data_IF_020772666131
#
_entry.id   IF_020772666131
#
_cell.length_a   1.000
_cell.length_b   1.000
_cell.length_c   1.000
_cell.angle_alpha   90.00
_cell.angle_beta   90.00
_cell.angle_gamma   90.00
#
_symmetry.space_group_name_H-M   'P 1'
#
loop_
_entity.id
_entity.type
_entity.pdbx_description
1 polymer ?
#
# COMPACT_ATOMS: atom_id res chain seq x y z
N UNK A 1 3.65 -21.78 8.69
CA UNK A 1 3.71 -20.42 9.50
C UNK A 1 2.63 -19.14 8.73
N UNK A 2 2.84 -18.33 9.28
CA UNK A 2 1.71 -17.00 8.89
C UNK A 2 1.65 -16.08 8.91
N UNK A 3 1.81 -14.76 8.65
CA UNK A 3 2.27 -13.22 8.34
C UNK A 3 0.96 -12.55 8.91
N UNK A 4 1.12 -11.84 9.86
CA UNK A 4 0.24 -10.96 10.63
C UNK A 4 -0.25 -9.72 9.64
N UNK A 5 -1.39 -9.21 9.85
CA UNK A 5 -1.65 -7.77 9.39
C UNK A 5 -0.07 -6.85 10.13
N UNK A 6 -0.08 -6.78 11.31
CA UNK A 6 1.36 -5.63 11.17
C UNK A 6 2.28 -5.96 10.82
N UNK A 7 2.65 -7.11 10.22
CA UNK A 7 4.08 -7.60 9.25
C UNK A 7 3.83 -7.42 8.26
N UNK A 8 2.36 -6.90 7.84
CA UNK A 8 2.25 -7.12 6.37
C UNK A 8 2.62 -5.02 6.11
N UNK A 9 2.01 -4.61 7.33
CA UNK A 9 1.79 -3.07 6.84
C UNK A 9 3.45 -2.28 7.37
N UNK A 10 3.88 -3.14 8.36
CA UNK A 10 5.72 -2.94 8.87
C UNK A 10 6.28 -3.21 7.23
N UNK A 11 5.60 -3.93 6.90
CA UNK A 11 6.76 -4.59 5.28
C UNK A 11 6.62 -3.23 4.27
N UNK A 12 5.15 -2.23 4.37
CA UNK A 12 4.92 -1.28 3.24
C UNK A 12 6.11 -0.13 4.29
N UNK A 13 5.87 0.21 5.42
CA UNK A 13 6.55 1.10 6.20
C UNK A 13 8.19 1.04 5.80
N UNK A 14 8.65 -0.27 5.65
CA UNK A 14 9.97 -0.91 5.43
C UNK A 14 10.44 -0.32 4.09
N UNK A 15 9.71 -0.40 2.76
CA UNK A 15 9.55 -0.04 1.35
C UNK A 15 9.68 1.03 1.62
N UNK A 16 8.74 2.11 2.18
CA UNK A 16 8.66 3.59 2.32
C UNK A 16 9.89 4.61 2.41
N UNK A 17 10.33 3.74 3.77
CA UNK A 17 11.82 4.33 4.32
C UNK A 17 12.70 3.94 3.39
N UNK A 18 12.66 2.85 3.10
CA UNK A 18 13.87 2.02 2.07
C UNK A 18 14.14 3.80 0.85
N UNK A 19 12.58 3.68 0.40
CA UNK A 19 12.86 4.09 -1.29
C UNK A 19 13.33 5.69 -1.02
N UNK A 20 13.75 6.23 -2.03
CA UNK A 20 14.66 7.22 -2.02
C UNK A 20 13.43 8.65 -2.70
N UNK A 21 12.32 8.14 -2.99
CA UNK A 21 12.10 9.10 -3.62
C UNK A 21 10.55 9.85 -2.86
N UNK A 22 9.63 8.41 -1.39
CA UNK A 22 9.18 8.12 -0.71
C UNK A 22 9.23 9.45 0.19
N UNK A 23 8.50 10.16 0.63
CA UNK A 23 8.88 11.02 1.73
C UNK A 23 7.91 11.10 3.49
N UNK A 24 6.49 10.45 2.97
CA UNK A 24 5.73 10.21 3.84
C UNK A 24 5.19 8.65 3.59
N UNK A 25 4.63 8.20 4.68
CA UNK A 25 4.15 7.05 4.97
C UNK A 25 3.00 6.95 6.03
N UNK A 26 1.79 6.94 5.29
CA UNK A 26 0.40 6.54 6.61
C UNK A 26 0.00 5.22 5.91
N UNK A 27 -0.73 4.86 7.49
CA UNK A 27 -1.60 3.30 6.84
C UNK A 27 -2.80 4.23 7.75
N UNK A 28 -4.37 3.27 7.09
CA UNK A 28 -5.50 3.18 8.11
C UNK A 28 -6.08 3.73 7.11
N UNK A 29 -7.24 4.55 7.28
CA UNK A 29 -9.03 5.18 6.99
C UNK A 29 -8.07 7.02 6.00
N UNK A 30 -8.51 6.95 5.12
CA UNK A 30 -8.05 8.05 4.44
C UNK A 30 -8.73 9.08 5.28
N UNK A 31 -9.88 8.80 5.31
CA UNK A 31 -11.01 9.75 5.61
C UNK A 31 -10.52 10.49 7.16
N UNK A 32 -9.71 9.55 8.04
CA UNK A 32 -9.14 9.77 9.52
C UNK A 32 -7.77 10.61 9.14
N UNK A 33 -7.09 10.32 7.85
CA UNK A 33 -6.23 11.75 7.60
C UNK A 33 -6.71 12.83 7.09
N UNK A 34 -7.16 12.86 6.25
CA UNK A 34 -8.45 14.26 5.96
C UNK A 34 -8.64 15.00 6.93
N UNK A 35 -9.23 14.14 8.45
CA UNK A 35 -9.30 14.89 9.42
C UNK A 35 -8.70 15.52 10.34
N UNK A 36 -7.65 14.53 10.42
CA UNK A 36 -6.60 14.84 11.36
C UNK A 36 -5.38 15.76 11.23
N UNK A 37 -5.07 15.50 9.66
CA UNK A 37 -4.02 16.16 9.56
C UNK A 37 -4.06 16.93 8.37
N UNK A 38 -3.12 18.12 8.32
CA UNK A 38 -3.95 19.12 7.29
C UNK A 38 -2.96 18.28 5.58
N UNK A 39 -3.33 17.78 4.48
CA UNK A 39 -2.74 17.06 3.23
C UNK A 39 -2.09 18.04 2.77
N UNK A 40 -1.76 19.43 2.97
CA UNK A 40 -0.43 20.38 2.93
C UNK A 40 0.36 20.63 3.49
N UNK A 41 0.24 19.83 4.87
CA UNK A 41 1.12 19.82 5.61
C UNK A 41 2.35 18.47 5.73
N UNK A 42 1.65 17.46 5.07
CA UNK A 42 2.36 16.11 4.75
C UNK A 42 3.51 16.53 3.46
N UNK A 43 4.37 15.46 3.91
CA UNK A 43 5.73 15.15 2.93
C UNK A 43 5.20 14.43 1.62
N UNK A 44 5.34 14.60 0.58
CA UNK A 44 5.49 14.01 -0.48
C UNK A 44 6.73 13.74 -1.37
N UNK A 45 6.21 12.66 -2.55
CA UNK A 45 5.68 12.21 -2.38
C UNK A 45 4.92 10.90 -1.57
N UNK A 46 3.84 10.79 -1.08
CA UNK A 46 3.84 10.11 0.12
C UNK A 46 3.07 8.19 -0.38
N UNK A 47 3.07 7.57 0.25
CA UNK A 47 2.82 6.16 0.07
C UNK A 47 1.52 6.24 1.38
N UNK A 48 0.05 5.68 1.03
CA UNK A 48 -0.83 5.59 1.78
C UNK A 48 -1.30 4.55 1.56
N UNK A 49 -1.73 3.49 2.45
CA UNK A 49 -1.85 1.92 2.68
C UNK A 49 -3.26 2.23 3.37
N UNK A 50 -4.37 1.76 2.81
CA UNK A 50 -5.26 1.56 3.43
C UNK A 50 -6.22 -0.18 3.17
N UNK A 51 -7.30 -0.56 4.36
CA UNK A 51 -7.33 -1.89 4.36
C UNK A 51 -8.73 -1.76 3.24
N UNK A 52 -8.52 -3.32 2.54
CA UNK A 52 -9.40 -3.54 1.49
C UNK A 52 -9.71 -4.88 1.89
N UNK A 53 -11.38 -5.26 1.85
CA UNK A 53 -11.87 -6.54 2.15
C UNK A 53 -11.65 -7.56 1.88
N UNK A 54 -10.94 -8.75 3.30
CA UNK A 54 -9.95 -9.43 3.40
C UNK A 54 -10.94 -10.86 3.10
N UNK A 55 -10.55 -11.80 2.55
CA UNK A 55 -11.02 -13.18 1.86
C UNK A 55 -10.47 -14.47 2.21
N UNK A 56 -11.26 -15.26 2.73
CA UNK A 56 -11.23 -16.74 2.64
C UNK A 56 -11.78 -18.08 1.40
N UNK A 57 -10.98 -18.54 1.02
CA UNK A 57 -11.26 -19.79 0.12
C UNK A 57 -10.29 -20.85 -0.41
N UNK A 58 -10.94 -21.82 -0.54
CA UNK A 58 -9.83 -22.77 -0.95
C UNK A 58 -8.49 -23.01 -0.23
N UNK A 59 -8.86 -22.74 1.28
CA UNK A 59 -7.93 -23.04 2.30
C UNK A 59 -6.87 -21.50 2.60
N UNK A 60 -7.00 -20.82 1.81
CA UNK A 60 -6.17 -19.62 1.67
C UNK A 60 -7.25 -18.90 2.13
N UNK A 61 -5.96 -17.80 2.81
CA UNK A 61 -6.39 -16.22 2.80
C UNK A 61 -6.10 -15.21 2.26
N UNK A 62 -6.49 -14.14 1.74
CA UNK A 62 -6.20 -13.03 0.80
C UNK A 62 -6.19 -11.76 1.61
N UNK A 63 -5.11 -11.13 2.28
CA UNK A 63 -5.47 -9.61 2.43
C UNK A 63 -5.54 -8.50 1.37
N UNK A 64 -6.62 -7.78 1.33
CA UNK A 64 -6.42 -6.75 0.09
C UNK A 64 -5.83 -5.30 1.28
N UNK A 65 -5.02 -4.72 0.30
CA UNK A 65 -4.81 -3.34 0.30
C UNK A 65 -5.29 -2.42 -0.49
N UNK A 66 -5.79 -1.19 -0.04
CA UNK A 66 -5.89 -0.29 -1.69
C UNK A 66 -4.61 0.90 -0.84
N UNK A 67 -3.74 0.94 -2.19
CA UNK A 67 -2.52 1.66 -2.38
C UNK A 67 -2.50 2.73 -3.02
N UNK A 68 -2.17 3.91 -2.36
CA UNK A 68 -2.23 5.15 -3.20
C UNK A 68 -0.84 5.64 -3.03
N UNK A 69 -0.21 6.25 -4.15
CA UNK A 69 0.92 6.95 -4.09
C UNK A 69 0.71 8.26 -4.87
N UNK A 70 0.46 9.68 -4.56
CA UNK A 70 0.34 10.96 -4.05
C UNK A 70 1.76 11.81 -4.11
N UNK A 71 1.67 12.66 -4.99
CA UNK A 71 2.07 14.50 -5.09
C UNK A 71 1.17 15.06 -5.37
N UNK A 72 2.50 16.31 -5.09
CA UNK A 72 1.78 17.68 -5.29
C UNK A 72 2.27 18.06 -6.57
N UNK A 73 1.03 18.50 -7.60
CA UNK A 73 1.11 19.11 -9.12
C UNK A 73 0.58 20.31 -8.77
N UNK A 74 1.39 21.14 -8.36
CA UNK A 74 1.18 22.40 -8.09
C UNK A 74 2.11 23.30 -9.12
N UNK A 75 1.16 24.92 -9.28
CA UNK A 75 1.86 25.66 -10.38
C UNK A 75 2.97 25.47 -10.29
N UNK A 76 4.20 25.69 -11.61
CA UNK A 76 4.87 24.73 -12.25
C UNK A 76 5.74 23.38 -12.28
N UNK A 77 4.48 22.76 -11.73
CA UNK A 77 4.80 21.12 -11.73
C UNK A 77 3.65 20.43 -12.86
N UNK A 78 4.39 19.92 -13.95
CA UNK A 78 3.74 18.93 -14.99
C UNK A 78 2.60 17.96 -14.52
N UNK A 79 1.55 18.13 -14.43
CA UNK A 79 0.62 17.12 -13.77
C UNK A 79 1.26 15.45 -14.22
N UNK A 80 1.26 15.45 -15.85
CA UNK A 80 1.84 14.23 -16.51
C UNK A 80 2.95 13.98 -15.91
N UNK A 81 4.41 14.95 -15.29
CA UNK A 81 5.12 14.43 -15.06
C UNK A 81 5.15 13.54 -13.60
N UNK A 82 4.26 13.78 -12.38
CA UNK A 82 3.67 13.69 -11.52
C UNK A 82 2.95 12.53 -11.28
N UNK A 83 2.16 12.34 -12.40
CA UNK A 83 1.96 11.08 -12.78
C UNK A 83 2.69 9.68 -13.27
N UNK A 84 3.86 10.23 -14.04
CA UNK A 84 4.98 8.97 -14.21
C UNK A 84 5.58 8.73 -13.29
N UNK A 85 6.23 9.71 -12.54
CA UNK A 85 6.64 9.55 -11.37
C UNK A 85 6.53 8.50 -10.45
N UNK A 86 4.97 9.10 -10.15
CA UNK A 86 3.79 8.38 -8.97
C UNK A 86 3.94 6.75 -9.49
N UNK A 87 3.46 6.66 -11.07
CA UNK A 87 2.93 5.59 -10.82
C UNK A 87 4.50 4.44 -11.14
N UNK A 88 5.53 4.99 -11.43
CA UNK A 88 7.28 4.15 -11.22
C UNK A 88 7.37 3.85 -9.38
N UNK A 89 6.84 4.69 -8.83
CA UNK A 89 6.74 4.01 -7.12
C UNK A 89 6.00 3.20 -6.87
N UNK A 90 4.68 3.31 -7.65
CA UNK A 90 3.32 2.06 -7.31
C UNK A 90 4.35 0.73 -7.66
N UNK A 91 4.47 0.69 -9.17
CA UNK A 91 5.20 -0.17 -9.44
C UNK A 91 6.47 -0.94 -8.55
N UNK A 92 7.08 0.01 -8.18
CA UNK A 92 8.47 -0.65 -7.18
C UNK A 92 7.80 -1.00 -5.73
N UNK A 93 6.85 -0.56 -5.59
CA UNK A 93 5.90 -1.14 -4.38
C UNK A 93 5.73 -2.77 -4.86
N UNK A 94 4.93 -3.10 -6.01
CA UNK A 94 4.94 -4.16 -6.29
C UNK A 94 5.63 -5.07 -6.70
N UNK A 95 7.12 -4.61 -7.18
CA UNK A 95 8.71 -5.31 -7.08
C UNK A 95 8.85 -6.00 -5.93
N UNK A 96 9.22 -4.92 -4.63
CA UNK A 96 9.21 -5.60 -3.67
C UNK A 96 8.75 -6.46 -2.76
N UNK A 97 6.91 -6.87 -3.00
CA UNK A 97 6.46 -7.53 -2.42
C UNK A 97 6.68 -8.93 -3.34
N UNK A 98 6.59 -8.72 -4.66
CA UNK A 98 7.17 -9.72 -5.18
C UNK A 98 8.90 -10.61 -4.90
N UNK A 99 9.76 -9.51 -4.33
CA UNK A 99 10.79 -10.05 -3.89
C UNK A 99 10.79 -10.84 -2.59
N UNK A 100 9.90 -10.34 -1.99
CA UNK A 100 9.75 -10.67 -0.42
C UNK A 100 9.00 -12.13 -0.52
N UNK A 101 8.28 -12.21 -1.60
CA UNK A 101 7.77 -13.54 -2.08
C UNK A 101 8.68 -14.57 -2.27
N UNK A 102 9.64 -13.82 -3.25
CA UNK A 102 10.87 -14.87 -3.79
C UNK A 102 12.39 -15.43 -2.46
N UNK A 103 12.06 -13.91 -1.67
CA UNK A 103 13.27 -14.44 -1.08
C UNK A 103 13.36 -14.91 0.53
N UNK A 104 11.91 -14.28 1.05
CA UNK A 104 11.65 -14.61 2.25
C UNK A 104 9.95 -15.11 2.99
N UNK A 105 8.95 -14.43 1.83
CA UNK A 105 7.56 -15.21 2.31
C UNK A 105 6.99 -15.89 1.02
N UNK A 106 8.23 -17.41 1.02
CA UNK A 106 7.92 -17.89 -0.22
C UNK A 106 5.76 -18.48 0.40
N UNK A 107 5.41 -18.54 0.74
CA UNK A 107 4.21 -18.62 0.74
C UNK A 107 3.12 -17.72 0.67
N UNK A 108 3.40 -16.45 0.84
CA UNK A 108 3.02 -15.33 0.66
C UNK A 108 2.85 -15.06 -0.93
N UNK A 109 1.74 -15.36 -1.41
CA UNK A 109 1.96 -14.94 -3.05
C UNK A 109 1.38 -13.54 -3.16
N UNK A 110 1.76 -12.25 -3.73
CA UNK A 110 0.85 -11.11 -4.59
C UNK A 110 0.16 -11.59 -5.57
N UNK A 111 -0.91 -11.12 -5.79
CA UNK A 111 -1.81 -11.16 -6.83
C UNK A 111 -1.25 -10.01 -7.77
N UNK A 112 -0.93 -10.22 -9.01
CA UNK A 112 -0.42 -9.23 -10.07
C UNK A 112 -1.21 -9.02 -11.00
N UNK A 113 -2.82 -9.02 -10.96
CA UNK A 113 -3.94 -9.08 -11.60
C UNK A 113 -4.88 -7.71 -10.97
N UNK A 114 -5.02 -7.09 -11.59
CA UNK A 114 -5.87 -5.68 -11.31
C UNK A 114 -6.14 -4.41 -11.66
N UNK A 115 -6.72 -3.37 -11.51
CA UNK A 115 -6.83 -2.35 -12.15
C UNK A 115 -5.85 -1.14 -11.68
N UNK A 116 -5.26 -0.34 -11.95
CA UNK A 116 -4.70 0.61 -11.80
C UNK A 116 -4.70 2.41 -12.23
N UNK A 117 -5.59 3.21 -11.59
CA UNK A 117 -6.82 4.24 -11.87
C UNK A 117 -5.83 5.33 -11.44
N UNK A 118 -5.37 6.50 -12.01
CA UNK A 118 -5.13 7.55 -11.51
C UNK A 118 -6.51 8.10 -11.09
N UNK A 119 -5.68 9.75 -10.18
CA UNK A 119 -6.55 10.11 -9.57
C UNK A 119 -5.90 11.99 -9.44
N UNK A 120 -7.31 12.79 -9.36
CA UNK A 120 -6.35 14.13 -9.05
C UNK A 120 -7.28 14.76 -8.03
N UNK A 121 -6.84 15.37 -6.88
CA UNK A 121 -7.86 15.69 -6.02
C UNK A 121 -7.51 17.46 -5.71
N UNK A 122 -8.42 17.99 -5.67
CA UNK A 122 -7.99 19.75 -5.33
C UNK A 122 -8.22 20.08 -4.18
N UNK A 123 -7.48 19.98 -3.23
CA UNK A 123 -7.99 20.57 -1.72
C UNK A 123 -6.96 21.95 -1.80
N UNK A 124 -6.49 22.40 -1.01
CA UNK A 124 -5.56 23.47 -0.82
C UNK A 124 -4.41 23.50 -1.43
N UNK A 125 -3.88 22.15 -1.55
CA UNK A 125 -3.24 21.92 -2.95
C UNK A 125 -3.50 21.15 -3.75
N UNK A 126 -3.47 20.84 -4.77
CA UNK A 126 -3.46 19.83 -6.06
C UNK A 126 -2.69 18.76 -6.04
N UNK A 127 -3.23 17.53 -5.63
CA UNK A 127 -2.75 16.25 -5.32
C UNK A 127 -3.24 14.96 -6.72
N UNK A 128 -2.00 14.51 -7.15
CA UNK A 128 -2.24 13.59 -8.34
C UNK A 128 -1.55 12.73 -8.04
N UNK A 129 -1.99 10.95 -8.23
CA UNK A 129 -1.27 10.28 -7.91
C UNK A 129 -2.12 8.90 -8.88
N UNK A 130 -1.36 7.51 -8.06
CA UNK A 130 -2.59 6.10 -8.58
C UNK A 130 -2.88 5.98 -7.71
N UNK A 131 -3.94 5.13 -7.54
CA UNK A 131 -4.29 3.85 -6.90
C UNK A 131 -4.46 2.73 -7.48
N UNK A 132 -4.24 1.76 -6.03
CA UNK A 132 -4.62 0.07 -6.91
C UNK A 132 -4.90 -1.03 -5.55
N UNK A 133 -5.50 -1.76 -5.69
CA UNK A 133 -5.69 -2.84 -4.50
C UNK A 133 -4.91 -3.84 -4.83
N UNK A 134 -3.75 -4.12 -3.87
CA UNK A 134 -2.85 -4.79 -3.86
C UNK A 134 -3.49 -6.20 -2.64
N UNK A 135 -3.54 -7.50 -3.67
CA UNK A 135 -4.07 -8.87 -2.60
C UNK A 135 -2.84 -9.76 -2.43
N UNK A 136 -2.51 -10.05 -1.39
CA UNK A 136 -1.75 -10.70 -0.83
C UNK A 136 -1.90 -12.04 -0.34
N UNK A 137 -1.66 -13.20 -1.24
CA UNK A 137 -2.08 -14.76 -0.68
C UNK A 137 -1.72 -15.57 -0.11
N UNK A 138 -2.34 -16.31 1.30
CA UNK A 138 -1.24 -16.92 1.79
C UNK A 138 -2.11 -18.34 2.70
N UNK A 139 -1.54 -19.58 2.53
CA UNK A 139 -2.22 -21.03 3.38
C UNK A 139 -2.59 -20.12 4.56
N UNK A 140 -4.01 -20.58 4.77
CA UNK A 140 -4.55 -20.48 5.77
C UNK A 140 -4.49 -21.68 6.79
N UNK A 141 -3.52 -21.35 7.76
CA UNK A 141 -2.95 -22.66 8.53
C UNK A 141 -3.78 -22.97 10.28
N UNK A 142 -4.27 -24.03 10.40
CA UNK A 142 -5.08 -24.07 11.65
C UNK A 142 -3.84 -24.68 12.58
N UNK A 143 -3.62 -24.53 13.92
CA UNK A 143 -3.20 -25.35 14.72
C UNK A 143 -4.01 -24.66 15.79
N UNK A 144 -4.80 -25.72 16.34
CA UNK A 144 -5.58 -25.37 17.70
C UNK A 144 -4.95 -25.74 19.05
N UNK A 145 -3.53 -26.02 18.67
CA UNK A 145 -2.74 -25.70 20.10
C UNK A 145 -2.52 -24.66 20.25
N UNK A 146 -1.99 -23.47 19.16
CA UNK A 146 -1.83 -22.15 19.26
C UNK A 146 -2.65 -21.48 19.83
N UNK A 147 -4.19 -22.19 19.48
CA UNK A 147 -4.86 -20.92 19.96
C UNK A 147 -5.14 -20.39 21.43
N UNK A 148 -5.12 -19.15 22.07
CA UNK A 148 -4.99 -18.95 23.22
C UNK A 148 -6.32 -19.39 24.12
N UNK A 149 -6.23 -19.81 24.80
CA UNK A 149 -7.04 -20.92 25.51
C UNK A 149 -7.06 -20.36 27.56
N UNK A 150 -8.11 -20.35 28.41
CA UNK A 150 -8.25 -19.96 29.72
C UNK A 150 -8.07 -21.39 30.04
#
# INVERSE_FOLDING_TARGET
MKITYNQIIKEFQNFATAHKQINEFKSGDLWELTQKESLAELNYPMLFVQDSPASIGDGFITNGFNILVMDKANEGTVETEVKSDTLLILLDTIAYFEKLYTDNWKFVKIEKTGSISSFTERFDDTLTGWTMTMQLKQPLAYDECQIPQN
#
